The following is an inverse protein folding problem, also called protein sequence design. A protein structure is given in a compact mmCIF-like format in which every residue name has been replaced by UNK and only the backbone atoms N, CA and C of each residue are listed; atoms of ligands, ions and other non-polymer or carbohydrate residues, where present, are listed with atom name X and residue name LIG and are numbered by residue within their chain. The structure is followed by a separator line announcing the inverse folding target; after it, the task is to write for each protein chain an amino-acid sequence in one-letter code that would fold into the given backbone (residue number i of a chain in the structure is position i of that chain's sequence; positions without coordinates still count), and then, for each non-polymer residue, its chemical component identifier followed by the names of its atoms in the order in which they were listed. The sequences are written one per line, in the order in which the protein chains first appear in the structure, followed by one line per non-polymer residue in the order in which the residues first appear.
data_IF_644923019610
#
_entry.id   IF_644923019610
#
_cell.length_a   1.000
_cell.length_b   1.000
_cell.length_c   1.000
_cell.angle_alpha   90.00
_cell.angle_beta   90.00
_cell.angle_gamma   90.00
#
_symmetry.space_group_name_H-M   'P 1'
#
loop_
_entity.id
_entity.type
_entity.pdbx_description
1 polymer ?
#
# COMPACT_ATOMS: atom_id res chain seq x y z
N UNK A 1 11.69 42.67 -3.78
CA UNK A 1 11.19 41.53 -2.99
C UNK A 1 11.32 40.37 -4.13
N UNK A 2 11.94 39.02 -3.55
CA UNK A 2 12.46 37.95 -4.62
C UNK A 2 11.13 36.95 -4.73
N UNK A 3 10.90 36.74 -5.78
CA UNK A 3 9.71 35.69 -6.56
C UNK A 3 11.29 34.48 -6.62
N UNK A 4 11.10 33.59 -5.38
CA UNK A 4 11.50 32.33 -5.41
C UNK A 4 10.66 31.73 -6.49
N UNK A 5 11.47 31.05 -7.55
CA UNK A 5 11.10 29.96 -8.70
C UNK A 5 11.12 28.88 -7.93
N UNK A 6 10.48 28.10 -7.12
CA UNK A 6 10.11 27.15 -5.97
C UNK A 6 9.63 25.89 -7.77
N UNK A 7 10.50 25.55 -8.29
CA UNK A 7 10.57 24.16 -8.95
C UNK A 7 9.91 23.66 -7.99
N UNK A 8 8.58 22.93 -8.21
CA UNK A 8 7.95 22.22 -7.09
C UNK A 8 8.39 21.02 -7.59
N UNK A 9 9.22 20.48 -6.30
CA UNK A 9 9.75 19.02 -6.26
C UNK A 9 8.51 18.49 -5.41
N UNK A 10 8.02 17.51 -6.02
CA UNK A 10 7.42 16.32 -5.40
C UNK A 10 8.48 15.54 -4.98
N UNK A 11 8.44 15.56 -3.70
CA UNK A 11 9.54 14.90 -2.65
C UNK A 11 9.95 13.47 -3.20
N UNK A 12 10.88 12.96 -3.37
CA UNK A 12 11.28 11.47 -3.40
C UNK A 12 10.97 10.99 -2.18
N UNK A 13 9.82 10.79 -1.73
CA UNK A 13 9.80 9.50 -0.77
C UNK A 13 10.25 8.20 -0.83
N UNK A 14 11.75 8.10 -0.99
CA UNK A 14 12.38 7.10 -0.90
C UNK A 14 11.75 5.97 0.29
N UNK A 15 10.40 5.35 -0.25
CA UNK A 15 9.86 3.80 0.52
C UNK A 15 10.95 3.18 0.59
N UNK A 16 11.97 2.96 2.11
CA UNK A 16 12.72 1.58 2.23
C UNK A 16 10.96 0.66 2.51
N UNK A 17 11.33 -0.23 1.01
CA UNK A 17 10.08 -1.48 1.14
C UNK A 17 10.43 -2.30 2.60
N UNK A 18 9.73 -1.82 3.33
CA UNK A 18 9.44 -2.93 4.73
C UNK A 18 9.43 -4.50 3.85
N UNK A 19 10.06 -4.91 3.48
CA UNK A 19 10.28 -6.41 3.34
C UNK A 19 9.74 -7.41 3.88
N UNK A 20 8.97 -6.84 5.60
CA UNK A 20 8.32 -7.80 6.29
C UNK A 20 6.94 -7.76 6.56
N UNK A 21 6.10 -7.65 5.84
CA UNK A 21 5.15 -8.24 5.55
C UNK A 21 4.71 -9.45 4.83
N UNK A 22 5.19 -10.51 5.81
CA UNK A 22 4.87 -11.87 5.47
C UNK A 22 4.02 -11.67 5.66
N UNK A 23 2.96 -12.61 5.06
CA UNK A 23 1.32 -12.46 5.70
C UNK A 23 1.06 -13.33 6.88
N UNK A 24 0.06 -13.40 7.88
CA UNK A 24 -0.09 -13.95 9.64
C UNK A 24 0.11 -14.92 8.94
N UNK A 25 0.72 -16.11 10.34
CA UNK A 25 0.47 -16.84 10.49
C UNK A 25 1.35 -17.99 9.71
N UNK A 26 2.30 -18.70 10.10
CA UNK A 26 2.85 -19.91 9.74
C UNK A 26 1.91 -21.03 10.20
N UNK A 27 0.44 -21.39 9.37
CA UNK A 27 -0.77 -22.41 10.22
C UNK A 27 -0.10 -23.84 10.45
N UNK A 28 1.45 -24.16 9.62
CA UNK A 28 1.60 -25.44 10.14
C UNK A 28 1.76 -25.90 11.33
N UNK A 29 2.06 -25.29 12.20
CA UNK A 29 2.78 -25.24 13.49
C UNK A 29 1.46 -25.64 14.38
N UNK A 30 0.22 -24.81 14.39
CA UNK A 30 -0.90 -24.52 14.64
C UNK A 30 -1.96 -26.05 15.27
N UNK A 31 -1.97 -26.41 13.99
CA UNK A 31 -2.88 -27.91 13.74
C UNK A 31 -2.16 -29.00 14.00
N UNK A 32 -0.87 -28.85 14.41
CA UNK A 32 -0.88 -30.47 14.88
C UNK A 32 -0.76 -30.24 16.21
N UNK A 33 -0.67 -29.42 17.56
CA UNK A 33 -0.77 -29.67 18.59
C UNK A 33 -2.41 -30.01 18.90
N UNK A 34 -3.48 -29.83 18.27
CA UNK A 34 -5.17 -29.83 18.84
C UNK A 34 -5.34 -31.36 18.46
N UNK A 35 -4.57 -32.68 17.76
CA UNK A 35 -5.07 -34.03 18.08
C UNK A 35 -4.03 -34.68 18.35
N UNK A 36 -3.88 -34.74 19.87
CA UNK A 36 -2.97 -35.74 20.08
C UNK A 36 -3.74 -37.61 19.86
N UNK A 37 -2.98 -38.14 18.56
CA UNK A 37 -3.30 -39.35 18.10
C UNK A 37 -4.22 -40.40 18.95
N UNK A 38 -5.29 -40.78 19.34
CA UNK A 38 -6.06 -41.96 19.94
C UNK A 38 -5.76 -42.77 18.83
N UNK A 39 -5.22 -43.91 19.67
CA UNK A 39 -4.23 -45.01 19.13
C UNK A 39 -5.46 -46.27 18.85
N UNK A 40 -5.55 -46.02 17.21
CA UNK A 40 -5.52 -47.37 16.37
C UNK A 40 -4.20 -48.13 16.13
N UNK A 41 -3.83 -49.24 16.33
CA UNK A 41 -2.83 -50.31 16.45
C UNK A 41 -3.50 -51.02 14.62
N UNK A 42 -2.74 -50.99 14.01
CA UNK A 42 -2.54 -51.57 12.69
C UNK A 42 -0.93 -51.65 12.51
N UNK A 43 -0.38 -53.06 12.70
CA UNK A 43 0.53 -53.82 12.50
C UNK A 43 1.32 -52.92 11.07
N UNK A 44 2.46 -53.33 10.79
CA UNK A 44 3.02 -53.40 10.11
C UNK A 44 4.77 -53.30 9.82
N UNK A 45 5.57 -54.05 9.99
CA UNK A 45 6.94 -54.07 9.48
C UNK A 45 7.58 -53.78 8.39
N UNK A 46 8.55 -52.78 8.62
CA UNK A 46 9.93 -53.45 8.50
C UNK A 46 10.80 -52.21 8.12
N UNK A 47 11.80 -51.92 8.47
CA UNK A 47 13.61 -51.58 8.28
C UNK A 47 14.02 -50.42 8.02
N UNK A 48 14.90 -50.15 8.92
CA UNK A 48 16.13 -49.92 9.16
C UNK A 48 16.50 -48.59 8.36
N UNK A 49 17.45 -47.91 8.75
CA UNK A 49 18.64 -47.93 9.28
C UNK A 49 19.54 -46.17 9.16
N UNK A 50 20.41 -45.91 10.40
CA UNK A 50 21.16 -45.16 10.50
C UNK A 50 21.42 -43.89 9.54
N UNK A 51 21.52 -42.91 9.92
CA UNK A 51 23.16 -42.27 10.42
C UNK A 51 22.92 -40.81 11.32
N UNK A 52 23.45 -40.67 11.87
CA UNK A 52 24.17 -39.11 12.57
C UNK A 52 24.98 -38.42 11.54
N UNK A 53 24.59 -37.05 12.01
CA UNK A 53 25.88 -35.91 12.44
C UNK A 53 25.89 -34.59 11.44
N UNK A 54 25.90 -33.57 11.52
CA UNK A 54 26.64 -32.84 12.59
C UNK A 54 27.32 -31.62 11.29
N UNK A 55 26.68 -30.44 11.12
CA UNK A 55 27.71 -29.18 11.07
C UNK A 55 27.76 -28.74 10.05
N UNK A 56 27.13 -27.35 9.29
CA UNK A 56 27.77 -25.81 9.33
C UNK A 56 27.73 -25.54 7.95
N UNK A 57 27.61 -24.68 7.65
CA UNK A 57 27.80 -23.09 7.07
C UNK A 57 27.13 -23.18 5.76
N UNK A 58 26.89 -22.12 5.57
CA UNK A 58 27.21 -20.99 3.95
C UNK A 58 26.48 -21.40 2.79
N UNK A 59 25.34 -20.69 2.77
CA UNK A 59 25.39 -19.39 1.54
C UNK A 59 25.47 -20.51 0.04
N UNK A 60 23.87 -20.24 -0.50
CA UNK A 60 23.71 -19.50 -1.47
C UNK A 60 22.48 -19.81 -2.16
N UNK A 61 21.59 -18.88 -2.37
CA UNK A 61 20.48 -18.60 -3.26
C UNK A 61 20.70 -19.22 -4.93
N UNK A 62 19.51 -20.42 -5.03
CA UNK A 62 19.04 -20.27 -6.87
C UNK A 62 17.66 -20.76 -6.50
N UNK A 63 16.95 -19.49 -7.32
CA UNK A 63 15.22 -19.74 -7.66
C UNK A 63 15.27 -20.57 -8.84
N UNK A 64 14.66 -21.65 -9.20
CA UNK A 64 14.54 -22.42 -9.65
C UNK A 64 13.03 -21.63 -10.65
N UNK A 65 13.37 -21.01 -11.48
CA UNK A 65 11.96 -20.11 -12.31
C UNK A 65 11.65 -21.54 -13.29
N UNK A 66 10.39 -21.81 -13.04
CA UNK A 66 9.86 -22.36 -14.10
C UNK A 66 8.55 -21.82 -14.88
N UNK A 67 9.04 -22.07 -16.12
CA UNK A 67 8.70 -21.61 -17.44
C UNK A 67 7.02 -21.97 -17.36
N UNK A 68 5.99 -21.41 -17.52
CA UNK A 68 4.83 -21.65 -17.86
C UNK A 68 4.56 -20.78 -19.49
N UNK A 69 4.45 -21.81 -20.20
CA UNK A 69 3.80 -21.23 -21.76
C UNK A 69 2.73 -19.72 -21.81
N UNK A 70 3.43 -18.39 -21.82
CA UNK A 70 2.58 -17.88 -22.63
C UNK A 70 1.97 -17.89 -23.95
N UNK A 71 0.62 -18.28 -24.18
CA UNK A 71 -0.14 -18.06 -25.43
C UNK A 71 -0.03 -16.67 -26.07
N UNK A 72 0.34 -17.04 -27.23
CA UNK A 72 0.01 -15.28 -28.03
C UNK A 72 -1.03 -14.50 -28.30
N UNK A 73 -1.15 -13.43 -27.56
CA UNK A 73 -2.18 -12.10 -27.73
C UNK A 73 -1.46 -11.36 -29.50
N UNK A 74 -2.45 -10.97 -30.28
CA UNK A 74 -2.01 -11.04 -31.01
C UNK A 74 -1.30 -9.22 -31.13
N UNK A 75 -0.53 -8.98 -31.83
CA UNK A 75 0.08 -7.65 -31.52
C UNK A 75 -1.27 -6.57 -32.50
N UNK A 76 -1.56 -5.57 -32.05
CA UNK A 76 -2.22 -4.43 -32.67
C UNK A 76 -1.31 -3.46 -33.25
N UNK A 77 -2.01 -3.66 -35.04
CA UNK A 77 -1.03 -2.99 -35.89
C UNK A 77 -1.04 -1.53 -35.93
N UNK A 78 0.24 -1.05 -35.91
CA UNK A 78 0.22 0.05 -35.49
C UNK A 78 0.23 0.69 -36.96
N UNK A 79 -0.80 1.82 -37.37
CA UNK A 79 -0.75 2.47 -38.37
C UNK A 79 0.51 3.91 -38.05
N UNK A 80 1.60 3.25 -39.02
CA UNK A 80 2.68 4.67 -38.84
C UNK A 80 2.63 5.53 -39.18
N UNK A 81 2.12 6.71 -38.59
CA UNK A 81 2.01 7.90 -38.69
C UNK A 81 3.66 8.65 -38.40
N UNK A 82 4.07 8.29 -39.07
CA UNK A 82 5.69 9.20 -38.82
C UNK A 82 5.69 10.83 -39.40
N UNK A 83 5.44 11.33 -38.35
CA UNK A 83 5.59 12.79 -38.12
C UNK A 83 6.84 12.75 -37.25
N UNK A 84 7.89 13.73 -38.76
CA UNK A 84 9.39 13.72 -38.96
C UNK A 84 9.41 14.98 -37.39
N UNK A 85 9.95 14.63 -36.46
CA UNK A 85 10.23 15.69 -35.59
C UNK A 85 12.19 15.54 -35.97
N UNK A 86 12.55 16.55 -36.88
CA UNK A 86 14.25 16.75 -37.07
C UNK A 86 14.14 17.81 -36.01
N UNK A 87 15.10 17.20 -35.13
CA UNK A 87 15.92 17.87 -34.07
C UNK A 87 17.11 18.39 -34.88
N UNK A 88 16.95 19.88 -35.36
CA UNK A 88 17.98 20.79 -35.68
C UNK A 88 18.73 21.32 -34.33
N UNK A 89 19.18 20.27 -33.98
CA UNK A 89 20.64 21.25 -32.92
C UNK A 89 20.82 22.83 -33.44
N UNK A 90 20.23 24.19 -33.31
CA UNK A 90 20.72 25.29 -33.69
C UNK A 90 21.87 25.66 -33.19
N UNK A 91 23.11 25.59 -33.65
CA UNK A 91 23.96 25.89 -33.29
C UNK A 91 24.41 27.30 -33.78
N UNK A 92 23.91 28.73 -32.73
CA UNK A 92 24.00 29.81 -32.81
C UNK A 92 25.58 29.96 -33.07
N UNK A 93 25.68 30.14 -34.61
CA UNK A 93 27.01 30.63 -34.87
C UNK A 93 27.09 32.42 -34.33
N UNK A 94 27.82 32.89 -33.50
CA UNK A 94 28.38 34.44 -33.45
C UNK A 94 29.01 34.96 -35.21
N UNK A 95 28.02 35.45 -35.68
CA UNK A 95 28.32 35.93 -37.35
C UNK A 95 29.09 37.30 -36.75
N UNK A 96 30.62 37.55 -36.73
CA UNK A 96 30.94 38.77 -36.61
C UNK A 96 30.84 39.56 -38.21
N UNK A 97 29.74 40.85 -37.96
CA UNK A 97 29.04 41.34 -38.91
C UNK A 97 30.29 42.80 -38.53
N UNK A 98 31.00 42.59 -39.40
CA UNK A 98 32.19 43.70 -40.16
C UNK A 98 30.84 44.85 -41.03
N UNK A 99 31.02 46.12 -40.22
CA UNK A 99 30.10 47.15 -41.53
C UNK A 99 30.95 47.36 -42.28
N UNK A 100 30.64 47.39 -43.33
CA UNK A 100 30.71 47.68 -45.22
C UNK A 100 30.29 48.81 -45.47
N UNK A 101 29.74 50.03 -44.94
CA UNK A 101 29.34 51.17 -45.98
C UNK A 101 29.25 50.85 -47.55
N UNK A 102 28.37 50.54 -47.88
CA UNK A 102 27.85 50.41 -49.30
C UNK A 102 27.06 51.61 -49.53
N UNK A 103 27.14 52.63 -50.70
CA UNK A 103 25.72 53.48 -50.43
C UNK A 103 24.98 53.01 -52.07
N UNK A 104 24.84 52.01 -52.55
CA UNK A 104 23.89 51.78 -53.45
C UNK A 104 23.47 50.46 -53.40
N UNK A 105 22.15 50.24 -52.50
CA UNK A 105 21.07 49.43 -52.64
C UNK A 105 19.60 50.24 -52.22
N UNK A 106 18.79 50.15 -53.48
CA UNK A 106 17.63 50.75 -53.05
C UNK A 106 16.97 49.59 -52.63
N UNK A 107 16.50 48.87 -51.60
CA UNK A 107 15.75 47.85 -51.61
C UNK A 107 15.53 47.38 -50.07
N UNK A 108 14.27 47.79 -49.81
CA UNK A 108 13.61 47.59 -48.29
C UNK A 108 13.82 48.17 -47.15
N UNK A 109 13.08 49.21 -46.78
CA UNK A 109 12.92 50.38 -45.75
C UNK A 109 12.98 49.31 -44.24
N UNK A 110 14.28 48.92 -43.54
CA UNK A 110 14.03 48.51 -42.53
C UNK A 110 15.21 49.49 -41.90
N UNK A 111 14.39 50.36 -40.95
CA UNK A 111 15.39 51.40 -40.40
C UNK A 111 14.91 51.17 -38.54
N UNK A 112 17.10 51.14 -39.31
CA UNK A 112 17.39 50.55 -38.14
C UNK A 112 17.85 51.97 -37.21
N UNK A 113 17.19 52.42 -35.64
CA UNK A 113 17.54 53.39 -35.02
C UNK A 113 17.87 53.16 -33.45
N UNK A 114 18.74 53.91 -33.07
CA UNK A 114 19.09 53.95 -31.82
C UNK A 114 18.18 54.18 -31.02
N UNK A 115 17.56 54.06 -30.06
CA UNK A 115 16.27 54.46 -29.22
C UNK A 115 17.16 55.33 -27.92
N UNK A 116 17.77 55.06 -27.18
CA UNK A 116 18.55 55.20 -26.23
C UNK A 116 19.41 54.20 -24.86
N UNK A 117 20.46 54.99 -24.41
CA UNK A 117 21.24 54.31 -23.94
C UNK A 117 21.83 52.97 -24.22
N UNK A 118 21.64 52.68 -25.50
CA UNK A 118 22.55 51.48 -25.94
C UNK A 118 21.29 50.50 -26.44
N UNK A 119 20.07 50.89 -26.34
CA UNK A 119 18.69 50.12 -27.10
C UNK A 119 19.02 50.17 -28.67
N UNK A 120 18.62 49.33 -29.36
CA UNK A 120 18.47 49.06 -30.88
C UNK A 120 17.38 48.49 -31.20
N UNK A 121 16.62 49.06 -32.14
CA UNK A 121 15.25 48.90 -32.84
C UNK A 121 15.40 48.62 -34.18
N UNK A 122 15.44 47.45 -34.76
CA UNK A 122 14.71 47.35 -36.39
C UNK A 122 13.91 46.92 -37.06
N UNK A 123 12.91 47.62 -37.73
CA UNK A 123 11.14 47.26 -37.78
C UNK A 123 10.69 49.04 -38.36
N UNK A 124 9.58 48.82 -38.58
CA UNK A 124 8.55 49.83 -38.47
C UNK A 124 8.63 50.66 -37.43
N UNK A 125 8.43 52.31 -37.77
CA UNK A 125 8.65 52.91 -36.58
C UNK A 125 7.27 54.44 -37.10
N UNK A 126 6.56 54.52 -35.86
CA UNK A 126 5.57 55.76 -36.14
C UNK A 126 5.73 56.80 -34.99
N UNK A 127 6.16 58.07 -35.52
CA UNK A 127 6.65 59.13 -34.81
C UNK A 127 7.95 59.15 -34.30
N UNK A 128 8.64 58.16 -35.12
CA UNK A 128 9.91 57.61 -34.13
C UNK A 128 9.93 56.66 -33.13
N UNK A 129 8.68 56.11 -32.73
CA UNK A 129 8.42 55.04 -32.03
C UNK A 129 8.22 53.55 -32.69
N UNK A 130 9.20 52.44 -31.97
CA UNK A 130 8.34 50.83 -32.82
C UNK A 130 7.10 50.83 -32.77
N UNK A 131 6.69 50.55 -33.93
CA UNK A 131 5.60 50.61 -34.66
C UNK A 131 5.71 49.31 -35.96
N UNK A 132 4.31 48.53 -35.74
CA UNK A 132 4.40 47.14 -36.70
C UNK A 132 5.52 46.10 -36.83
N UNK A 133 6.04 45.38 -37.19
CA UNK A 133 6.59 44.22 -37.51
C UNK A 133 8.15 45.24 -37.08
N UNK A 134 8.70 44.52 -36.41
CA UNK A 134 10.25 44.89 -35.91
C UNK A 134 10.95 43.79 -34.95
N UNK A 135 12.20 44.36 -34.45
CA UNK A 135 13.02 43.57 -33.07
C UNK A 135 13.63 44.63 -32.83
N UNK A 136 13.28 44.55 -31.28
CA UNK A 136 13.91 44.97 -30.82
C UNK A 136 14.97 44.56 -29.22
N UNK A 137 16.57 45.17 -29.09
CA UNK A 137 16.99 45.08 -28.78
C UNK A 137 17.52 45.68 -27.30
N UNK A 138 17.15 45.42 -26.30
CA UNK A 138 17.49 46.27 -24.79
C UNK A 138 19.17 45.72 -24.60
N UNK A 139 19.72 46.90 -23.65
CA UNK A 139 20.96 47.55 -23.74
C UNK A 139 21.14 46.35 -22.27
N UNK A 140 20.15 46.08 -21.57
CA UNK A 140 20.51 44.94 -20.80
C UNK A 140 19.77 43.28 -20.88
N UNK A 141 20.57 43.09 -22.48
CA UNK A 141 20.04 41.77 -23.27
C UNK A 141 19.05 41.19 -23.39
N UNK A 142 17.76 41.77 -23.02
CA UNK A 142 16.31 41.69 -23.92
C UNK A 142 16.18 41.47 -24.88
N UNK A 143 15.60 40.71 -26.05
CA UNK A 143 15.32 40.59 -27.22
C UNK A 143 13.71 40.59 -27.05
N UNK A 144 12.70 41.62 -28.36
CA UNK A 144 11.22 41.51 -28.61
C UNK A 144 11.69 41.36 -29.74
N UNK A 145 11.13 40.02 -30.45
CA UNK A 145 10.24 40.48 -32.01
C UNK A 145 9.21 39.96 -32.19
N UNK A 146 8.53 40.94 -33.14
CA UNK A 146 6.93 40.72 -33.28
C UNK A 146 6.09 41.87 -34.00
N UNK A 147 5.24 42.12 -33.34
CA UNK A 147 4.10 43.22 -33.84
C UNK A 147 4.73 44.32 -32.22
N UNK A 148 4.84 45.57 -32.57
CA UNK A 148 4.40 46.88 -32.13
C UNK A 148 3.55 47.77 -31.67
N UNK A 149 3.16 48.07 -30.77
CA UNK A 149 2.24 49.27 -30.83
C UNK A 149 3.39 50.64 -29.74
N UNK A 150 3.33 51.35 -29.71
CA UNK A 150 3.97 52.25 -28.97
C UNK A 150 4.74 51.55 -28.24
N UNK A 151 5.68 51.09 -28.76
CA UNK A 151 7.25 51.15 -28.55
C UNK A 151 7.14 49.73 -27.25
N UNK A 152 6.07 48.82 -27.30
CA UNK A 152 5.22 47.51 -26.36
C UNK A 152 5.07 46.60 -27.48
N UNK A 153 5.75 45.35 -27.14
CA UNK A 153 4.97 43.73 -27.96
C UNK A 153 3.79 43.69 -27.89
N UNK A 154 2.86 43.92 -29.20
CA UNK A 154 1.63 43.67 -28.99
C UNK A 154 1.01 42.51 -30.18
N UNK A 155 0.34 41.68 -30.27
CA UNK A 155 -0.09 40.92 -30.87
C UNK A 155 1.22 39.42 -31.06
N UNK A 156 1.28 38.46 -32.19
CA UNK A 156 1.98 37.63 -32.32
C UNK A 156 3.41 38.02 -32.27
N UNK A 157 4.44 37.61 -31.37
CA UNK A 157 5.68 37.57 -31.17
C UNK A 157 6.62 36.83 -30.22
N UNK A 158 7.36 37.40 -29.63
CA UNK A 158 8.84 36.24 -29.24
C UNK A 158 9.41 37.17 -28.60
N UNK A 159 10.15 36.88 -27.05
CA UNK A 159 10.46 37.76 -25.85
C UNK A 159 11.81 36.69 -25.27
N UNK A 160 12.90 37.37 -25.59
CA UNK A 160 14.00 36.57 -24.70
C UNK A 160 14.41 37.10 -23.64
N UNK A 161 14.11 36.92 -22.43
CA UNK A 161 14.72 37.89 -21.31
C UNK A 161 15.61 38.10 -20.97
N UNK A 162 16.44 39.07 -20.48
CA UNK A 162 17.70 39.33 -19.85
C UNK A 162 18.28 38.09 -18.41
N UNK A 163 17.10 36.68 -17.72
CA UNK A 163 17.84 36.26 -17.12
C UNK A 163 16.75 34.62 -18.05
N UNK A 164 17.14 34.82 -19.14
CA UNK A 164 17.26 33.39 -19.96
C UNK A 164 15.32 33.11 -20.23
N UNK A 165 14.96 33.65 -19.16
CA UNK A 165 12.99 33.18 -20.14
C UNK A 165 12.77 33.54 -21.17
N UNK A 166 12.67 32.54 -22.37
CA UNK A 166 12.19 32.58 -23.20
C UNK A 166 10.54 32.51 -23.58
N UNK A 167 9.94 33.39 -24.23
CA UNK A 167 8.06 33.61 -24.44
C UNK A 167 7.53 33.41 -25.64
N UNK A 168 6.98 32.86 -25.99
CA UNK A 168 6.16 32.92 -27.72
C UNK A 168 4.69 32.94 -27.56
N UNK A 169 4.31 33.82 -28.24
CA UNK A 169 2.50 33.58 -28.17
C UNK A 169 2.17 35.30 -28.84
N UNK A 170 0.99 34.96 -28.04
CA UNK A 170 0.38 36.49 -28.43
C UNK A 170 0.52 37.69 -27.41
N UNK A 171 0.67 39.02 -27.25
CA UNK A 171 1.46 40.05 -26.05
C UNK A 171 0.24 40.99 -26.13
N UNK A 172 0.25 41.49 -24.84
CA UNK A 172 -0.63 42.83 -24.97
C UNK A 172 0.40 43.60 -23.73
N UNK A 173 0.99 44.59 -24.34
CA UNK A 173 1.77 45.61 -24.41
C UNK A 173 3.02 44.68 -22.89
N UNK A 174 3.96 44.40 -23.88
CA UNK A 174 4.48 43.37 -23.65
C UNK A 174 4.45 41.69 -22.41
N UNK A 175 3.03 41.52 -22.14
CA UNK A 175 2.63 40.74 -21.62
C UNK A 175 2.07 39.62 -22.11
N UNK A 176 2.17 38.54 -22.22
CA UNK A 176 1.79 37.20 -22.92
C UNK A 176 -0.15 37.35 -22.57
N UNK A 177 -0.40 37.54 -23.24
CA UNK A 177 -2.05 36.82 -22.86
C UNK A 177 -2.93 36.47 -24.23
N UNK A 178 -3.52 35.17 -23.77
CA UNK A 178 -3.91 34.22 -24.61
C UNK A 178 -3.09 33.19 -24.91
N UNK A 179 -3.20 32.58 -25.98
CA UNK A 179 -2.34 31.19 -26.29
C UNK A 179 -0.77 31.39 -26.03
N UNK A 180 -0.01 30.62 -25.51
CA UNK A 180 1.06 31.18 -25.66
C UNK A 180 2.22 30.09 -24.88
N UNK A 181 3.60 30.08 -25.09
CA UNK A 181 4.40 29.26 -24.72
C UNK A 181 5.74 30.10 -24.10
N UNK A 182 5.94 29.49 -22.54
CA UNK A 182 6.78 30.34 -21.62
C UNK A 182 7.98 28.72 -21.53
N UNK A 183 9.30 29.19 -21.58
CA UNK A 183 10.33 28.68 -21.44
C UNK A 183 11.50 29.04 -20.35
N UNK A 184 11.55 28.81 -19.19
CA UNK A 184 12.56 28.88 -18.18
C UNK A 184 13.63 28.48 -18.10
N UNK A 185 14.67 29.25 -17.44
CA UNK A 185 16.11 28.70 -17.10
C UNK A 185 16.03 27.24 -16.63
N UNK A 186 15.19 27.09 -15.70
CA UNK A 186 15.89 25.49 -15.05
C UNK A 186 14.95 24.61 -15.92
N UNK A 187 14.12 24.79 -17.37
CA UNK A 187 14.13 23.56 -18.42
C UNK A 187 12.34 23.46 -18.34
N UNK A 188 11.81 23.75 -17.53
CA UNK A 188 10.04 24.20 -17.16
C UNK A 188 9.79 24.56 -18.66
N UNK A 189 8.53 23.80 -19.33
CA UNK A 189 7.72 24.40 -19.93
C UNK A 189 6.17 24.20 -19.93
N UNK A 190 5.80 25.79 -20.18
CA UNK A 190 4.56 25.89 -20.41
C UNK A 190 3.65 26.63 -21.53
N UNK A 191 2.60 25.54 -21.91
CA UNK A 191 2.11 25.65 -23.30
C UNK A 191 0.65 26.26 -23.14
N UNK A 192 0.16 27.19 -23.46
CA UNK A 192 -1.53 27.16 -23.12
C UNK A 192 -1.88 29.02 -22.76
N UNK A 193 -3.00 28.82 -22.21
CA UNK A 193 -3.54 30.41 -21.91
C UNK A 193 -2.38 31.27 -20.88
N UNK A 194 -2.16 32.33 -20.86
CA UNK A 194 -2.26 33.25 -20.21
C UNK A 194 -2.72 34.69 -20.42
N UNK A 195 -3.10 35.42 -19.19
CA UNK A 195 -3.58 36.41 -18.67
C UNK A 195 -2.45 37.49 -18.14
N UNK A 196 -2.55 38.74 -18.59
CA UNK A 196 -1.41 39.16 -17.96
C UNK A 196 0.16 38.88 -17.63
N UNK A 197 0.60 38.12 -18.86
CA UNK A 197 2.04 36.86 -17.98
C UNK A 197 1.87 36.00 -17.12
N UNK A 198 0.89 35.79 -16.91
CA UNK A 198 0.28 34.60 -15.69
C UNK A 198 -0.35 33.43 -16.59
N UNK A 199 0.00 32.39 -16.38
CA UNK A 199 -0.33 31.15 -16.59
C UNK A 199 -1.83 31.02 -16.27
N UNK A 200 -2.71 31.26 -16.97
CA UNK A 200 -4.10 31.21 -16.51
C UNK A 200 -5.40 30.36 -17.37
N UNK A 201 -5.77 29.76 -17.11
CA UNK A 201 -6.76 28.72 -18.63
C UNK A 201 -6.27 27.44 -18.61
N UNK A 202 -6.37 27.07 -19.85
CA UNK A 202 -6.12 25.66 -20.40
C UNK A 202 -4.67 25.72 -20.55
N UNK A 203 -4.19 24.15 -20.05
CA UNK A 203 -2.29 24.29 -20.37
C UNK A 203 -2.21 23.10 -19.86
N UNK A 204 -0.69 23.02 -20.89
CA UNK A 204 -0.02 22.28 -20.25
C UNK A 204 1.70 22.28 -19.62
N UNK A 205 1.89 21.87 -18.72
CA UNK A 205 3.09 22.17 -17.85
C UNK A 205 4.21 20.79 -18.13
N UNK A 206 4.91 21.25 -18.13
CA UNK A 206 6.36 19.93 -18.51
C UNK A 206 7.51 21.03 -17.27
N UNK A 207 7.67 19.80 -16.09
CA UNK A 207 8.18 20.44 -14.95
C UNK A 207 9.85 20.61 -15.40
N UNK A 208 10.82 20.90 -14.32
CA UNK A 208 12.26 20.71 -14.34
C UNK A 208 12.16 19.23 -14.27
N UNK A 209 11.72 18.27 -13.66
CA UNK A 209 11.81 16.98 -13.89
C UNK A 209 11.17 15.92 -14.82
N UNK A 210 10.91 16.83 -16.02
CA UNK A 210 10.25 16.19 -17.00
C UNK A 210 8.68 15.41 -16.71
N UNK A 211 8.17 15.81 -15.38
CA UNK A 211 6.69 15.52 -15.12
C UNK A 211 5.55 16.39 -16.08
N UNK A 212 4.92 15.84 -16.66
CA UNK A 212 4.09 16.24 -17.33
C UNK A 212 2.47 16.94 -16.42
N UNK A 213 2.02 17.76 -16.67
CA UNK A 213 0.72 18.49 -15.84
C UNK A 213 -0.51 18.95 -16.82
N UNK A 214 -1.68 18.55 -17.12
CA UNK A 214 -2.44 18.84 -17.43
C UNK A 214 -3.40 19.47 -17.07
N UNK A 215 -4.15 20.96 -17.16
CA UNK A 215 -5.36 21.06 -16.67
C UNK A 215 -5.90 22.62 -17.15
N UNK A 216 -6.62 23.28 -15.98
CA UNK A 216 -6.54 24.00 -15.77
C UNK A 216 -5.84 25.29 -14.57
N UNK A 217 -5.23 25.87 -14.82
CA UNK A 217 -4.48 26.97 -14.62
C UNK A 217 -5.31 28.33 -13.92
N UNK A 218 -5.11 28.43 -12.60
CA UNK A 218 -5.56 29.94 -12.13
C UNK A 218 -4.57 30.38 -11.18
N UNK A 219 -3.87 31.88 -11.93
CA UNK A 219 -2.70 32.50 -11.23
C UNK A 219 -1.73 31.48 -10.79
N UNK A 220 -1.32 30.94 -12.30
CA UNK A 220 0.07 30.11 -12.35
C UNK A 220 0.02 29.06 -11.94
N UNK A 221 -1.15 28.48 -10.65
CA UNK A 221 -1.00 26.98 -10.21
C UNK A 221 -2.41 25.89 -11.03
N UNK A 222 -2.21 24.66 -10.85
CA UNK A 222 -3.24 23.69 -11.65
C UNK A 222 -4.30 23.49 -10.60
N UNK A 223 -5.36 24.00 -10.54
CA UNK A 223 -6.50 23.89 -10.07
C UNK A 223 -7.74 22.61 -10.49
N UNK A 224 -8.97 22.26 -10.09
CA UNK A 224 -9.89 21.75 -10.32
C UNK A 224 -9.10 20.08 -11.42
N UNK A 225 -10.02 19.57 -12.29
CA UNK A 225 -9.73 18.64 -12.72
C UNK A 225 -8.56 19.04 -13.99
N UNK A 226 -7.52 17.89 -13.80
CA UNK A 226 -6.16 17.87 -14.72
C UNK A 226 -5.55 16.46 -14.45
N UNK A 227 -4.56 16.24 -15.17
CA UNK A 227 -3.84 14.95 -15.21
C UNK A 227 -2.37 15.48 -14.95
N UNK A 228 -1.93 14.44 -14.66
CA UNK A 228 -0.28 14.39 -14.23
C UNK A 228 0.24 12.88 -14.98
N UNK A 229 1.51 13.58 -15.38
CA UNK A 229 2.26 11.79 -15.81
C UNK A 229 3.46 12.05 -15.26
N UNK A 230 3.94 11.76 -14.27
CA UNK A 230 5.34 11.76 -13.78
C UNK A 230 6.46 10.89 -14.89
N UNK A 231 7.31 11.43 -14.64
CA UNK A 231 8.57 10.95 -15.26
C UNK A 231 9.19 9.23 -14.83
N UNK A 232 8.75 9.42 -13.78
CA UNK A 232 9.20 7.30 -13.43
C UNK A 232 7.75 6.77 -13.56
N UNK A 233 6.65 7.31 -14.40
CA UNK A 233 5.77 6.50 -14.81
C UNK A 233 4.92 6.46 -14.46
N UNK A 234 4.34 6.91 -13.53
CA UNK A 234 3.11 7.23 -12.79
C UNK A 234 2.38 8.00 -13.29
N UNK A 235 1.01 7.69 -13.14
CA UNK A 235 -0.38 8.54 -13.84
C UNK A 235 -1.17 8.81 -12.50
N UNK A 236 -1.57 10.29 -12.71
CA UNK A 236 -2.73 10.63 -11.59
C UNK A 236 -3.62 11.34 -13.02
N UNK A 237 -4.78 11.41 -12.34
CA UNK A 237 -5.95 12.06 -12.76
C UNK A 237 -7.04 11.70 -11.99
N UNK A 238 -7.45 13.56 -11.77
CA UNK A 238 -8.48 13.66 -10.22
C UNK A 238 -8.23 15.16 -10.58
N UNK A 239 -8.89 16.00 -9.21
CA UNK A 239 -8.81 16.95 -8.46
C UNK A 239 -7.31 17.22 -7.90
N UNK A 240 -7.55 18.77 -8.41
CA UNK A 240 -5.93 19.10 -8.25
C UNK A 240 -6.79 20.35 -6.96
N UNK A 241 -5.62 21.21 -6.58
CA UNK A 241 -5.75 21.98 -5.70
C UNK A 241 -4.26 22.96 -5.02
N UNK A 242 -3.61 24.07 -5.15
CA UNK A 242 -2.75 24.72 -5.41
C UNK A 242 -1.27 23.90 -5.77
N UNK A 243 -1.98 23.54 -7.21
CA UNK A 243 -0.86 22.27 -8.11
C UNK A 243 -0.55 20.74 -7.37
N UNK A 244 -1.37 20.30 -5.83
CA UNK A 244 -1.24 19.27 -5.74
C UNK A 244 -2.48 18.35 -5.92
N UNK A 245 -2.71 16.75 -6.13
CA UNK A 245 -3.51 16.02 -6.17
C UNK A 245 -3.71 16.42 -4.85
N UNK A 246 -5.59 16.91 -5.00
CA UNK A 246 -6.39 16.79 -3.88
C UNK A 246 -7.86 17.06 -3.97
N UNK A 247 -8.73 16.06 -3.24
CA UNK A 247 -9.89 15.51 -3.81
C UNK A 247 -9.85 14.43 -4.43
N UNK A 248 -10.91 13.80 -4.85
CA UNK A 248 -11.58 12.77 -5.77
C UNK A 248 -9.86 12.40 -7.21
N UNK A 249 -9.51 11.45 -7.32
CA UNK A 249 -8.46 10.85 -7.94
C UNK A 249 -8.39 9.26 -8.72
N UNK A 250 -7.96 8.97 -9.62
CA UNK A 250 -6.85 7.58 -9.99
C UNK A 250 -5.80 7.93 -9.87
N UNK A 251 -5.10 6.97 -9.09
CA UNK A 251 -3.33 7.08 -9.55
C UNK A 251 -2.90 5.43 -10.08
N UNK A 252 -2.40 5.41 -10.95
CA UNK A 252 -1.73 4.32 -11.36
C UNK A 252 -0.48 4.23 -11.05
N UNK A 253 0.03 3.19 -10.41
CA UNK A 253 1.41 3.23 -10.03
C UNK A 253 2.50 2.81 -11.34
N UNK A 254 3.55 2.73 -10.99
CA UNK A 254 4.64 2.12 -12.34
C UNK A 254 4.80 0.37 -11.78
N UNK A 255 4.12 0.22 -10.45
CA UNK A 255 4.35 -1.75 -10.33
C UNK A 255 3.07 -2.14 -10.39
N UNK A 256 2.08 -1.32 -10.97
CA UNK A 256 0.67 -1.90 -11.65
C UNK A 256 -0.43 -2.03 -11.23
N UNK A 257 -0.12 -1.15 -9.38
CA UNK A 257 -1.20 -0.85 -8.31
C UNK A 257 -2.24 0.33 -8.94
N UNK A 258 -3.27 0.40 -8.68
CA UNK A 258 -4.04 1.17 -8.68
C UNK A 258 -4.60 1.58 -7.62
N UNK A 259 -4.87 3.36 -7.53
CA UNK A 259 -5.82 3.51 -6.25
C UNK A 259 -6.50 4.09 -6.97
N UNK A 260 -8.07 4.30 -6.07
CA UNK A 260 -9.05 5.24 -6.72
C UNK A 260 -9.74 5.89 -4.97
N UNK A 261 -9.43 7.05 -4.92
CA UNK A 261 -10.48 7.55 -3.42
C UNK A 261 -9.58 9.45 -3.56
N UNK A 262 -10.22 9.19 -2.23
CA UNK A 262 -9.57 10.88 -2.08
C UNK A 262 -7.89 11.10 -1.73
N UNK A 263 -7.69 12.14 -1.86
CA UNK A 263 -5.62 12.36 -2.20
C UNK A 263 -6.66 14.05 -1.41
N UNK A 264 -5.11 14.15 -0.35
CA UNK A 264 -4.76 15.37 0.69
C UNK A 264 -3.01 15.42 -0.24
N UNK A 265 -2.83 16.39 -0.64
CA UNK A 265 -1.67 16.84 -0.77
C UNK A 265 -0.59 16.04 -1.96
N UNK A 266 -1.67 15.17 -2.56
CA UNK A 266 -0.12 14.40 -3.43
C UNK A 266 -0.31 13.09 -2.80
N UNK A 267 -0.87 12.93 -1.59
CA UNK A 267 -1.27 11.10 -0.40
C UNK A 267 -2.71 11.04 -1.18
N UNK A 268 -2.79 10.07 -0.78
CA UNK A 268 -3.89 8.88 -0.93
C UNK A 268 -4.56 9.22 0.53
N UNK A 269 -5.43 9.78 1.05
CA UNK A 269 -6.03 10.30 2.59
C UNK A 269 -7.53 9.67 2.44
N UNK A 270 -8.49 9.69 3.43
CA UNK A 270 -9.67 9.27 3.64
C UNK A 270 -9.78 7.82 2.87
N UNK A 271 -11.49 7.81 2.07
CA UNK A 271 -11.58 6.50 1.97
C UNK A 271 -11.27 6.54 0.28
N UNK A 272 -10.58 5.04 0.56
CA UNK A 272 -10.31 4.54 -1.43
C UNK A 272 -10.26 3.14 -1.41
N UNK A 273 -10.24 2.97 -2.56
CA UNK A 273 -9.61 1.45 -3.21
C UNK A 273 -8.59 1.31 -3.90
N UNK A 274 -7.60 0.54 -3.07
CA UNK A 274 -6.25 0.00 -3.50
C UNK A 274 -6.19 -1.57 -4.43
N UNK A 275 -6.16 -1.32 -5.31
CA UNK A 275 -5.63 -2.75 -6.15
C UNK A 275 -4.18 -2.95 -6.62
N UNK A 276 -3.70 -4.19 -6.59
CA UNK A 276 -2.46 -4.45 -7.00
C UNK A 276 -2.23 -5.62 -7.96
N UNK A 277 -1.42 -5.65 -8.77
CA UNK A 277 -1.56 -6.21 -9.78
C UNK A 277 -1.59 -8.30 -9.46
N UNK A 278 -1.20 -8.26 -8.59
CA UNK A 278 -1.38 -9.93 -7.89
C UNK A 278 -2.79 -10.18 -7.62
N UNK A 279 -3.68 -8.91 -7.89
CA UNK A 279 -5.11 -9.50 -7.53
C UNK A 279 -5.10 -9.02 -5.88
N UNK A 280 -4.54 -8.50 -5.48
CA UNK A 280 -4.93 -7.95 -3.74
C UNK A 280 -5.55 -6.66 -3.86
N UNK A 281 -6.96 -6.64 -2.97
CA UNK A 281 -7.66 -5.52 -3.36
C UNK A 281 -7.67 -4.90 -1.61
N UNK A 282 -7.75 -3.43 -1.60
CA UNK A 282 -7.67 -3.17 -0.20
C UNK A 282 -8.96 -2.19 -0.56
N UNK A 283 -9.99 -1.62 0.16
CA UNK A 283 -10.76 -0.81 0.22
C UNK A 283 -11.13 -0.57 1.68
N UNK A 284 -11.35 0.97 1.87
CA UNK A 284 -11.02 1.24 3.72
C UNK A 284 -10.40 2.57 3.43
N UNK A 285 -9.75 3.22 4.89
CA UNK A 285 -9.34 4.73 5.13
C UNK A 285 -7.57 4.44 5.22
N UNK A 286 -7.27 5.72 4.88
CA UNK A 286 -6.18 6.18 4.56
C UNK A 286 -5.65 6.85 4.99
N UNK A 287 -4.27 7.28 6.07
CA UNK A 287 -4.05 8.43 6.14
C UNK A 287 -2.32 8.44 5.46
N UNK A 288 -2.05 9.85 4.67
CA UNK A 288 -0.87 9.74 4.39
C UNK A 288 -0.44 8.46 2.96
N UNK A 289 -1.22 7.87 2.68
CA UNK A 289 -0.86 7.07 1.99
C UNK A 289 -0.34 5.50 2.59
N UNK A 290 -0.91 5.45 3.85
CA UNK A 290 -1.28 4.06 4.82
C UNK A 290 -2.40 3.31 5.60
N UNK A 291 -2.65 2.03 5.08
CA UNK A 291 -3.98 1.59 5.61
C UNK A 291 -4.17 2.25 7.10
N UNK A 292 -5.21 2.50 7.06
CA UNK A 292 -5.73 3.13 8.90
C UNK A 292 -7.25 3.25 8.47
N UNK A 293 -7.53 3.26 10.15
CA UNK A 293 -9.05 3.12 10.05
C UNK A 293 -9.95 1.96 9.99
N UNK A 294 -11.51 1.77 9.45
CA UNK A 294 -11.64 0.37 8.97
C UNK A 294 -11.62 0.62 7.39
N UNK A 295 -11.28 -0.75 7.11
CA UNK A 295 -10.80 -1.56 5.91
C UNK A 295 -11.03 -2.56 6.06
N UNK A 296 -11.48 -2.96 4.37
CA UNK A 296 -11.44 -4.54 4.51
C UNK A 296 -10.24 -5.39 3.25
N UNK A 297 -9.79 -5.84 3.27
CA UNK A 297 -8.07 -6.59 2.88
C UNK A 297 -9.05 -7.85 2.27
N UNK A 298 -8.30 -7.89 0.87
CA UNK A 298 -8.82 -9.10 0.39
C UNK A 298 -7.19 -10.00 -0.47
N UNK A 299 -6.81 -10.93 -0.25
CA UNK A 299 -5.82 -11.34 -0.63
C UNK A 299 -5.57 -12.04 -2.07
N UNK A 300 -4.77 -12.37 -2.66
CA UNK A 300 -4.36 -13.17 -4.15
C UNK A 300 -5.10 -14.56 -4.03
N UNK A 301 -4.75 -15.06 -2.85
CA UNK A 301 -5.58 -16.31 -2.33
C UNK A 301 -6.79 -16.91 -1.90
N UNK A 302 -7.11 -15.44 -1.70
CA UNK A 302 -8.76 -15.54 -0.93
C UNK A 302 -9.23 -15.72 0.36
N UNK A 303 -8.18 -15.43 1.13
CA UNK A 303 -7.92 -14.54 2.51
C UNK A 303 -8.55 -12.96 2.47
N UNK A 304 -9.20 -12.93 3.52
CA UNK A 304 -9.98 -11.97 4.06
C UNK A 304 -9.86 -11.27 5.37
N UNK A 305 -9.88 -9.59 5.64
CA UNK A 305 -9.67 -9.68 6.69
C UNK A 305 -10.65 -8.35 6.64
N UNK A 306 -11.20 -8.03 7.42
CA UNK A 306 -12.05 -6.84 7.95
C UNK A 306 -12.35 -5.98 9.42
N UNK A 307 -11.76 -4.91 9.13
CA UNK A 307 -11.60 -4.60 10.83
C UNK A 307 -10.92 -3.51 10.88
N UNK A 308 -10.07 -2.95 12.04
CA UNK A 308 -9.19 -1.68 12.24
C UNK A 308 -8.14 -2.12 11.63
N UNK A 309 -7.60 -1.16 11.39
CA UNK A 309 -6.25 -0.74 11.02
C UNK A 309 -5.25 0.31 11.27
N UNK A 310 -4.30 0.18 11.94
CA UNK A 310 -3.30 1.49 12.62
C UNK A 310 -2.11 1.53 11.38
N UNK A 311 -1.59 2.25 11.06
CA UNK A 311 -0.22 2.47 10.66
C UNK A 311 0.08 0.97 9.73
N UNK A 312 -1.35 0.84 8.31
CA UNK A 312 -0.95 -0.51 8.33
C UNK A 312 -1.15 -1.88 8.54
N UNK A 313 -1.25 -2.29 9.59
CA UNK A 313 -1.60 -3.09 10.40
C UNK A 313 -2.50 -3.26 11.04
N UNK A 314 -3.31 -4.44 11.10
CA UNK A 314 -4.25 -5.08 11.84
C UNK A 314 -4.09 -4.47 13.22
N UNK A 315 -5.49 -3.81 13.86
CA UNK A 315 -5.32 -3.60 14.92
C UNK A 315 -6.57 -3.33 15.37
N UNK A 316 -6.98 -3.30 16.97
CA UNK A 316 -8.67 -3.22 17.22
C UNK A 316 -9.38 -4.78 17.02
N UNK A 317 -10.42 -4.38 16.79
CA UNK A 317 -11.21 -5.52 16.41
C UNK A 317 -11.50 -5.78 14.68
N UNK A 318 -11.41 -6.83 14.09
CA UNK A 318 -11.74 -7.72 13.16
C UNK A 318 -12.48 -8.95 12.41
N UNK A 319 -12.39 -9.03 11.56
CA UNK A 319 -12.93 -10.33 11.24
C UNK A 319 -11.58 -10.78 10.10
N UNK A 320 -11.22 -12.26 10.27
CA UNK A 320 -10.35 -12.49 9.65
C UNK A 320 -10.68 -13.97 8.85
N UNK A 321 -10.47 -14.31 7.46
CA UNK A 321 -11.51 -15.53 6.97
C UNK A 321 -10.55 -16.47 6.08
N UNK A 322 -10.28 -16.94 6.11
CA UNK A 322 -9.37 -18.20 5.87
C UNK A 322 -9.56 -18.49 4.68
N UNK A 323 -8.82 -19.05 3.33
CA UNK A 323 -9.49 -19.92 2.34
C UNK A 323 -10.04 -21.34 2.27
N UNK A 324 -9.49 -21.90 3.53
CA UNK A 324 -10.23 -23.37 3.71
C UNK A 324 -11.82 -22.78 4.22
N UNK A 325 -12.19 -21.69 4.89
CA UNK A 325 -13.54 -21.25 5.86
C UNK A 325 -13.19 -21.15 6.80
N UNK A 326 -11.87 -20.94 7.21
CA UNK A 326 -12.01 -21.06 8.99
C UNK A 326 -11.98 -19.38 9.16
N UNK A 327 -12.66 -18.89 9.92
CA UNK A 327 -12.67 -17.79 10.95
C UNK A 327 -12.57 -17.11 11.93
N UNK A 328 -11.68 -15.92 11.84
CA UNK A 328 -11.41 -15.71 13.42
C UNK A 328 -12.74 -14.20 13.63
N UNK A 329 -13.21 -14.20 14.91
CA UNK A 329 -13.70 -12.54 14.97
C UNK A 329 -13.38 -12.21 15.82
N UNK A 330 -12.65 -11.39 16.79
CA UNK A 330 -12.30 -10.48 17.73
C UNK A 330 -10.81 -10.01 17.82
N UNK A 331 -10.13 -9.61 18.71
CA UNK A 331 -9.25 -8.34 18.73
C UNK A 331 -7.92 -8.90 18.03
N UNK A 332 -7.13 -8.22 17.53
CA UNK A 332 -5.87 -8.36 16.77
C UNK A 332 -5.22 -6.88 17.09
N UNK A 333 -3.98 -7.06 17.52
CA UNK A 333 -3.00 -6.52 17.84
C UNK A 333 -1.61 -6.32 17.06
N UNK A 334 -0.73 -5.25 16.21
CA UNK A 334 -0.13 -5.73 15.08
C UNK A 334 0.05 -6.38 14.10
N UNK A 335 -0.97 -7.25 13.42
CA UNK A 335 -1.28 -8.11 12.89
C UNK A 335 -1.79 -9.49 13.38
N UNK A 336 -1.50 -9.58 14.98
CA UNK A 336 -1.53 -10.94 15.55
C UNK A 336 -2.64 -11.40 16.42
N UNK A 337 -3.50 -12.26 15.91
CA UNK A 337 -4.29 -12.42 17.25
C UNK A 337 -4.50 -12.67 18.69
N UNK A 338 -5.08 -10.98 19.24
CA UNK A 338 -4.66 -10.53 20.54
C UNK A 338 -5.83 -10.52 21.28
N UNK A 339 -6.13 -11.09 22.88
CA UNK A 339 -7.05 -10.70 23.55
C UNK A 339 -8.80 -11.55 23.24
N UNK A 340 -9.83 -11.05 23.42
CA UNK A 340 -11.26 -11.73 23.23
C UNK A 340 -11.37 -11.91 21.71
N UNK A 341 -11.86 -13.41 21.44
CA UNK A 341 -12.05 -13.96 20.28
C UNK A 341 -12.82 -14.95 20.11
N UNK A 342 -13.43 -15.19 18.91
CA UNK A 342 -13.78 -16.68 18.11
C UNK A 342 -13.29 -16.99 17.40
N UNK A 343 -13.34 -18.77 17.20
CA UNK A 343 -12.49 -19.00 16.12
C UNK A 343 -13.47 -19.65 15.63
N UNK A 344 -13.76 -20.36 14.47
CA UNK A 344 -14.49 -20.77 14.18
C UNK A 344 -13.88 -21.66 12.88
N UNK A 345 -13.87 -23.06 13.25
CA UNK A 345 -13.78 -24.34 12.00
C UNK A 345 -14.34 -24.81 11.18
N UNK A 346 -14.06 -25.11 9.51
CA UNK A 346 -15.12 -25.25 9.02
C UNK A 346 -15.50 -26.84 8.88
N UNK A 347 -15.17 -27.53 10.12
CA UNK A 347 -15.46 -28.85 10.56
C UNK A 347 -16.59 -28.51 11.22
N UNK A 348 -17.10 -27.32 12.19
CA UNK A 348 -17.90 -27.20 13.04
C UNK A 348 -17.15 -26.78 13.99
N UNK A 349 -16.28 -27.26 14.76
CA UNK A 349 -15.33 -26.74 16.16
C UNK A 349 -15.40 -25.19 16.14
N UNK A 350 -15.22 -24.94 17.34
CA UNK A 350 -15.40 -23.76 17.71
C UNK A 350 -14.51 -23.48 18.98
N UNK A 351 -13.88 -22.08 19.05
CA UNK A 351 -13.37 -21.67 20.49
C UNK A 351 -13.47 -20.06 20.61
N UNK A 352 -14.05 -20.09 21.75
CA UNK A 352 -14.44 -18.46 22.32
C UNK A 352 -13.35 -18.34 23.40
N UNK A 353 -12.45 -17.87 23.56
CA UNK A 353 -11.86 -16.95 24.45
C UNK A 353 -10.86 -16.58 24.77
N UNK A 354 -9.76 -16.31 25.13
CA UNK A 354 -8.60 -15.44 25.57
C UNK A 354 -7.27 -16.07 24.37
N UNK A 355 -6.95 -14.88 23.61
CA UNK A 355 -5.89 -15.08 23.18
C UNK A 355 -4.58 -14.66 23.22
N UNK A 356 -3.21 -15.37 23.11
CA UNK A 356 -1.80 -14.06 23.45
C UNK A 356 -0.92 -14.81 22.31
N UNK A 357 -0.48 -13.87 21.13
CA UNK A 357 0.10 -14.16 20.07
C UNK A 357 -0.62 -15.30 18.88
N UNK A 358 -1.92 -15.28 18.90
CA UNK A 358 -2.46 -15.95 18.70
C UNK A 358 -2.91 -17.59 18.81
N UNK A 359 -2.39 -17.58 20.10
CA UNK A 359 -2.60 -19.35 20.95
C UNK A 359 -3.66 -18.74 21.62
N UNK A 360 -4.14 -19.49 21.75
CA UNK A 360 -5.08 -20.26 23.97
C UNK A 360 -4.65 -19.76 24.68
N UNK A 361 -4.67 -18.91 25.55
CA UNK A 361 -4.39 -18.61 26.84
C UNK A 361 -5.49 -18.19 27.79
N UNK A 362 -5.32 -18.89 28.81
CA UNK A 362 -6.16 -18.04 30.14
C UNK A 362 -7.92 -18.42 29.68
N UNK A 363 -8.98 -18.13 30.35
CA UNK A 363 -9.59 -18.66 30.01
C UNK A 363 -10.70 -18.72 28.54
N UNK A 364 -11.18 -20.10 28.15
CA UNK A 364 -11.73 -19.81 27.15
C UNK A 364 -12.59 -21.50 27.14
N UNK A 365 -14.12 -21.61 25.86
CA UNK A 365 -14.78 -22.49 26.00
C UNK A 365 -14.25 -23.65 24.32
N UNK A 366 -14.01 -24.80 24.64
CA UNK A 366 -13.58 -25.24 22.64
C UNK A 366 -14.91 -26.50 22.92
N UNK A 367 -15.83 -26.33 22.07
CA UNK A 367 -16.86 -27.10 21.59
C UNK A 367 -16.38 -28.11 20.12
N UNK A 368 -16.40 -29.03 19.97
CA UNK A 368 -16.32 -30.02 18.78
C UNK A 368 -17.82 -29.71 18.15
N UNK A 369 -17.53 -30.21 17.23
CA UNK A 369 -19.14 -30.96 16.22
C UNK A 369 -19.58 -32.17 17.30
N UNK A 370 -18.40 -32.96 17.42
CA UNK A 370 -18.98 -34.33 17.71
C UNK A 370 -19.61 -34.05 19.63
N UNK A 371 -19.95 -32.90 19.85
CA UNK A 371 -20.34 -32.57 21.22
C UNK A 371 -19.31 -32.85 22.03
N UNK A 372 -17.95 -33.25 21.69
CA UNK A 372 -17.46 -32.83 23.05
C UNK A 372 -16.75 -31.69 23.12
N UNK A 373 -16.37 -31.05 25.00
CA UNK A 373 -16.16 -29.83 24.86
C UNK A 373 -15.40 -29.61 26.02
N UNK A 374 -14.40 -28.58 26.29
CA UNK A 374 -13.70 -28.10 27.42
C UNK A 374 -13.92 -26.91 27.61
N UNK A 375 -14.34 -26.85 29.00
CA UNK A 375 -14.23 -25.49 29.11
C UNK A 375 -13.62 -25.00 30.22
N UNK A 376 -12.44 -24.09 30.23
CA UNK A 376 -11.41 -23.81 31.07
C UNK A 376 -10.09 -23.03 30.97
N UNK A 377 -9.23 -23.04 31.87
CA UNK A 377 -7.91 -22.67 31.58
C UNK A 377 -6.94 -23.23 30.50
N UNK A 378 -6.45 -22.27 29.74
CA UNK A 378 -5.79 -22.80 28.51
C UNK A 378 -4.01 -21.97 28.66
N UNK A 379 -3.10 -22.41 28.24
CA UNK A 379 -2.04 -21.97 27.96
C UNK A 379 -0.99 -22.55 27.09
N UNK A 380 -0.83 -21.40 26.01
CA UNK A 380 0.41 -22.01 24.83
C UNK A 380 -0.97 -23.24 23.81
N UNK A 381 -1.87 -23.33 23.45
CA UNK A 381 -3.05 -23.96 22.88
C UNK A 381 -3.38 -25.03 24.03
N UNK A 382 -2.60 -25.59 25.00
CA UNK A 382 -3.11 -26.75 25.81
C UNK A 382 -3.45 -26.04 27.01
N UNK A 383 -5.10 -27.45 27.53
CA UNK A 383 -5.80 -27.40 28.79
C UNK A 383 -4.48 -27.43 29.83
N UNK A 384 -4.87 -26.18 30.70
CA UNK A 384 -3.70 -25.62 31.94
C UNK A 384 -4.30 -25.39 33.07
N UNK A 385 -4.74 -25.71 34.10
CA UNK A 385 -4.91 -25.03 35.26
C UNK A 385 -6.28 -25.70 35.20
N UNK A 386 -7.29 -24.85 36.13
CA UNK A 386 -8.96 -25.59 36.11
C UNK A 386 -9.66 -25.73 35.32
N UNK A 387 -10.31 -26.92 34.89
CA UNK A 387 -11.46 -26.72 33.97
C UNK A 387 -12.34 -28.13 33.77
N UNK A 388 -13.16 -27.67 32.82
CA UNK A 388 -14.29 -29.49 32.83
C UNK A 388 -14.17 -29.64 31.11
N UNK A 389 -14.14 -31.07 31.17
CA UNK A 389 -14.05 -31.73 29.80
C UNK A 389 -15.16 -32.45 29.94
N UNK A 390 -16.17 -32.25 28.73
CA UNK A 390 -17.43 -32.89 28.88
C UNK A 390 -17.01 -33.75 27.44
N UNK A 391 -17.47 -35.19 27.40
CA UNK A 391 -17.78 -36.49 26.57
C UNK A 391 -18.84 -36.05 26.05
N UNK A 392 -19.05 -36.79 24.40
CA UNK A 392 -20.44 -36.77 23.82
C UNK A 392 -20.99 -37.80 24.57
N UNK A 393 -20.92 -38.83 25.42
CA UNK A 393 -21.57 -40.27 26.23
C UNK A 393 -21.90 -39.32 27.17
N UNK A 394 -21.94 -37.78 27.86
CA UNK A 394 -22.54 -37.19 28.55
C UNK A 394 -21.76 -37.48 29.85
N UNK A 395 -20.46 -38.15 29.91
CA UNK A 395 -19.30 -37.97 30.96
C UNK A 395 -18.63 -37.15 30.71
N UNK A 396 -17.64 -36.45 32.50
CA UNK A 396 -17.14 -35.08 32.24
C UNK A 396 -16.12 -35.59 32.87
N UNK A 397 -14.41 -34.65 33.27
CA UNK A 397 -14.06 -34.50 34.17
C UNK A 397 -14.15 -33.06 34.70
N UNK A 398 -13.86 -33.04 35.68
CA UNK A 398 -13.64 -31.32 36.59
C UNK A 398 -12.72 -31.52 37.43
N UNK A 399 -11.28 -30.86 36.83
CA UNK A 399 -10.43 -30.69 37.87
C UNK A 399 -9.19 -29.60 37.42
N UNK A 400 -7.82 -29.88 37.85
CA UNK A 400 -6.68 -29.89 37.03
C UNK A 400 -6.32 -30.32 36.07
N UNK A 401 -5.73 -29.57 35.01
CA UNK A 401 -5.33 -29.45 33.85
C UNK A 401 -3.66 -29.48 33.78
N UNK A 402 -2.43 -29.98 33.64
CA UNK A 402 -1.64 -29.92 33.10
C UNK A 402 -0.96 -30.08 31.24
N UNK A 403 -0.71 -29.08 30.69
CA UNK A 403 -0.47 -29.68 29.47
C UNK A 403 -0.81 -30.51 28.51
N UNK A 404 -2.28 -30.21 28.94
CA UNK A 404 -3.60 -30.59 27.87
C UNK A 404 -4.15 -32.26 28.73
N UNK A 405 -3.24 -32.69 29.77
CA UNK A 405 -3.54 -33.85 30.31
C UNK A 405 -4.22 -33.72 31.62
N UNK A 406 -4.70 -34.84 32.33
CA UNK A 406 -5.55 -34.55 33.59
C UNK A 406 -4.35 -34.27 34.73
N UNK A 407 -4.35 -33.94 35.99
CA UNK A 407 -3.28 -33.77 36.73
C UNK A 407 -3.59 -32.81 38.12
N UNK A 408 -3.29 -33.42 39.31
CA UNK A 408 -3.55 -32.90 40.39
C UNK A 408 -5.00 -33.00 40.98
N UNK A 409 -5.87 -32.38 42.10
CA UNK A 409 -7.38 -33.05 41.94
C UNK A 409 -7.98 -32.51 41.05
N UNK A 410 -9.31 -33.51 40.91
CA UNK A 410 -10.05 -33.90 39.95
C UNK A 410 -11.05 -34.48 40.01
N UNK A 411 -12.01 -34.79 39.59
CA UNK A 411 -12.95 -35.82 39.94
C UNK A 411 -13.79 -35.69 38.41
N UNK A 412 -14.11 -37.14 37.94
CA UNK A 412 -14.50 -37.92 37.08
C UNK A 412 -16.20 -38.30 37.15
N UNK A 413 -16.82 -37.66 36.29
CA UNK A 413 -18.41 -37.73 36.08
C UNK A 413 -18.70 -38.87 35.10
N UNK A 414 -18.79 -39.91 35.54
CA UNK A 414 -19.57 -41.10 34.26
C UNK A 414 -20.74 -40.77 33.82
N UNK A 415 -21.21 -41.26 33.08
CA UNK A 415 -22.77 -40.96 32.31
C UNK A 415 -23.52 -42.00 32.80
N UNK A 416 -22.90 -43.14 33.73
CA UNK A 416 -24.22 -43.66 34.78
C UNK A 416 -24.07 -43.05 36.13
N UNK A 417 -23.87 -42.20 36.06
CA UNK A 417 -24.06 -40.97 37.19
C UNK A 417 -23.11 -41.30 38.33
N UNK A 418 -22.32 -42.86 38.54
CA UNK A 418 -21.00 -42.75 39.32
C UNK A 418 -20.25 -41.54 39.48
N UNK A 419 -19.24 -41.39 40.23
CA UNK A 419 -18.19 -40.21 40.45
C UNK A 419 -17.02 -41.10 40.85
N UNK A 420 -15.63 -40.29 40.84
CA UNK A 420 -14.32 -40.82 41.23
C UNK A 420 -13.13 -39.93 41.01
N UNK A 421 -13.21 -39.72 42.65
CA UNK A 421 -12.39 -38.01 43.12
C UNK A 421 -11.00 -38.74 43.21
N UNK A 422 -9.77 -37.78 42.44
CA UNK A 422 -8.68 -38.01 43.22
C UNK A 422 -7.35 -37.51 42.62
N UNK A 423 -6.47 -37.70 42.63
CA UNK A 423 -5.38 -37.45 42.27
C UNK A 423 -4.37 -38.23 41.11
N UNK A 424 -4.69 -37.19 40.01
CA UNK A 424 -4.08 -37.51 38.53
C UNK A 424 -2.66 -37.73 38.77
N UNK A 425 -1.64 -38.01 37.64
CA UNK A 425 -0.57 -37.99 37.30
C UNK A 425 -0.62 -37.86 36.46
N UNK A 426 0.14 -36.67 35.43
CA UNK A 426 -0.01 -36.90 34.24
C UNK A 426 -0.73 -37.80 33.22
N UNK A 427 -2.09 -37.47 33.88
CA UNK A 427 -3.56 -38.08 32.91
C UNK A 427 -3.49 -39.50 33.72
N UNK A 428 -2.65 -40.32 34.33
CA UNK A 428 -2.91 -41.88 34.65
C UNK A 428 -3.31 -41.59 36.61
N UNK A 429 -4.02 -42.43 36.95
CA UNK A 429 -4.53 -42.87 37.97
C UNK A 429 -3.51 -43.48 38.90
N UNK A 430 -2.99 -42.92 39.93
CA UNK A 430 -2.09 -43.62 40.84
C UNK A 430 -1.99 -43.41 42.66
N UNK A 431 -2.52 -44.14 43.33
CA UNK A 431 -2.50 -44.22 44.73
C UNK A 431 -4.46 -44.75 44.88
N UNK A 432 -4.72 -43.81 46.02
CA UNK A 432 -6.29 -43.66 46.33
C UNK A 432 -7.31 -43.12 45.43
N UNK A 433 -8.15 -43.83 44.78
CA UNK A 433 -9.45 -42.50 44.49
C UNK A 433 -10.71 -42.79 45.25
N UNK A 434 -11.62 -42.17 45.73
CA UNK A 434 -12.72 -42.49 45.72
C UNK A 434 -13.81 -42.11 45.05
N UNK A 435 -14.38 -43.61 44.98
CA UNK A 435 -15.64 -43.89 44.25
C UNK A 435 -17.09 -43.76 44.96
N UNK A 436 -17.34 -43.03 43.97
CA UNK A 436 -19.21 -43.02 45.02
C UNK A 436 -20.19 -43.31 43.35
N UNK A 437 -20.68 -44.28 43.79
CA UNK A 437 -21.62 -45.19 42.72
C UNK A 437 -22.88 -43.93 43.10
N UNK A 438 -23.52 -44.40 41.72
CA UNK A 438 -25.80 -43.63 41.53
C UNK A 438 -26.52 -43.81 42.66
N UNK A 439 -25.81 -44.99 43.76
CA UNK A 439 -26.55 -45.68 44.71
C UNK A 439 -26.58 -44.96 46.21
N UNK A 440 -25.32 -43.93 46.34
CA UNK A 440 -24.73 -43.22 47.06
C UNK A 440 -23.48 -44.55 47.86
N UNK A 441 -23.48 -45.67 47.46
CA UNK A 441 -22.40 -46.10 48.02
C UNK A 441 -20.65 -45.80 48.04
N UNK A 442 -20.37 -46.23 48.29
CA UNK A 442 -18.82 -45.47 48.95
C UNK A 442 -17.54 -46.12 48.80
N UNK A 443 -16.50 -46.26 47.74
CA UNK A 443 -15.10 -46.86 47.92
C UNK A 443 -14.03 -46.47 47.85
N UNK A 444 -13.29 -46.89 48.56
CA UNK A 444 -11.85 -46.31 48.50
C UNK A 444 -11.08 -47.40 47.08
N UNK A 445 -10.83 -47.18 45.73
CA UNK A 445 -10.13 -47.55 44.82
C UNK A 445 -8.75 -47.29 44.87
N UNK A 446 -7.72 -48.22 44.83
CA UNK A 446 -6.24 -48.33 44.75
C UNK A 446 -6.07 -47.96 43.15
N UNK A 447 -5.18 -47.60 42.25
CA UNK A 447 -4.95 -47.75 41.03
C UNK A 447 -3.22 -47.43 41.26
N UNK A 448 -2.87 -48.28 40.43
CA UNK A 448 -1.32 -47.99 39.87
C UNK A 448 -1.06 -48.27 38.53
N UNK A 449 -0.50 -46.88 37.88
CA UNK A 449 -0.67 -46.37 36.60
C UNK A 449 -1.80 -46.77 36.17
N UNK A 450 -2.98 -46.38 36.34
CA UNK A 450 -4.49 -47.02 35.64
C UNK A 450 -5.06 -48.04 35.96
N UNK A 451 -4.23 -49.25 36.25
CA UNK A 451 -4.41 -50.68 36.71
C UNK A 451 -5.70 -50.53 38.17
N UNK A 452 -6.89 -50.84 38.14
CA UNK A 452 -6.85 -51.09 40.00
C UNK A 452 -6.11 -51.96 40.10
N UNK A 453 -6.04 -51.97 41.19
CA UNK A 453 -5.25 -52.71 42.46
C UNK A 453 -5.94 -53.24 43.57
N UNK A 454 -7.27 -52.51 44.52
CA UNK A 454 -7.67 -52.63 45.24
C UNK A 454 -9.17 -52.06 45.34
N UNK A 455 -10.43 -52.26 45.66
CA UNK A 455 -11.59 -51.87 46.07
C UNK A 455 -11.98 -52.14 47.33
N UNK A 456 -12.34 -51.48 48.46
CA UNK A 456 -12.50 -51.45 49.69
C UNK A 456 -13.77 -50.23 49.41
N UNK A 457 -14.83 -51.38 50.28
CA UNK A 457 -16.28 -50.45 50.80
C UNK A 457 -16.09 -49.56 52.14
N UNK A 458 -16.46 -48.34 51.67
CA UNK A 458 -16.28 -47.29 52.93
C UNK A 458 -17.93 -46.68 53.43
N UNK A 459 -18.62 -46.87 53.12
CA UNK A 459 -19.99 -46.08 53.37
C UNK A 459 -21.16 -47.23 52.18
N UNK A 460 -22.36 -47.65 52.97
CA UNK A 460 -23.54 -47.74 52.19
C UNK A 460 -24.64 -47.20 52.04
#
# INVERSE_FOLDING_TARGET
MGNGNFCISVKDYTWEKNEDLQGPFDLENGLNALFPNGNEKTNNKNNSSYYNNSQSNNGHHYSKYILINSRKIPKPTQKNNKSNFNQKESSYETENMKSTNNPNNTDNNTNSVNISYGDKYIGELYNNIPYGKGKYFSSNGEIKEGYFINGKLNGKGKMHLNNGVFLEGNFINDKLNGEGKSININGEIYEGQFTDGIRNGKGKLITCNKDIIEGIFINGKIEGKGKMYLKRGDFYEGDFKDSFPNGKGIKKYTDGSIYEGNFVNGEEHGFGIKKWPDGQIYEGEFIDGIKNGKGKHIFQDGEKYEGDFKNGMYEGKGVYIWPDGSRYEGEFKKNKIEGKGLWLWPNGDKYEGMFINGKYNGYGELIYKNGKKYAGQFKDDKYDGYGKKIYPDGSYYEGNFLKGVFHGKGMWYYSNGDKLEGIWDNGVRNGVFHKILKNREEFNVEYKNDEKIREELIRT
#
